data_IF_570035212993
#
_entry.id   IF_570035212993
#
_cell.length_a   1.000
_cell.length_b   1.000
_cell.length_c   1.000
_cell.angle_alpha   90.00
_cell.angle_beta   90.00
_cell.angle_gamma   90.00
#
_symmetry.space_group_name_H-M   'P 1'
#
loop_
_entity.id
_entity.type
_entity.pdbx_description
1 polymer ?
#
# COMPACT_ATOMS: atom_id res chain seq x y z
N UNK A 1 4.58 -14.34 -1.42
CA UNK A 1 5.90 -14.03 -0.93
C UNK A 1 7.05 -14.54 -1.52
N UNK A 2 6.96 -15.64 -1.75
CA UNK A 2 7.84 -16.33 -2.59
C UNK A 2 8.03 -15.86 -3.85
N UNK A 3 7.50 -16.00 -4.59
CA UNK A 3 6.88 -15.64 -5.97
C UNK A 3 7.40 -13.86 -6.00
N UNK A 4 6.81 -13.20 -5.11
CA UNK A 4 7.67 -12.07 -5.35
C UNK A 4 9.20 -11.61 -5.45
N UNK A 5 9.62 -12.25 -3.89
CA UNK A 5 10.92 -12.50 -4.28
C UNK A 5 11.67 -12.92 -5.41
N UNK A 6 11.63 -13.75 -6.10
CA UNK A 6 12.04 -14.27 -6.83
C UNK A 6 11.95 -13.20 -7.99
N UNK A 7 10.87 -12.72 -8.33
CA UNK A 7 10.86 -11.36 -9.18
C UNK A 7 11.71 -10.34 -8.75
N UNK A 8 11.71 -9.56 -7.63
CA UNK A 8 12.65 -9.03 -7.25
C UNK A 8 14.31 -9.30 -7.41
N UNK A 9 14.71 -10.87 -6.65
CA UNK A 9 16.28 -11.12 -7.04
C UNK A 9 16.26 -11.64 -8.69
N UNK A 10 15.44 -11.31 -9.47
CA UNK A 10 15.51 -11.43 -10.82
C UNK A 10 16.31 -10.22 -11.51
N UNK A 11 15.13 -9.53 -11.06
CA UNK A 11 15.79 -7.67 -11.46
C UNK A 11 16.61 -7.60 -10.87
N UNK A 12 17.18 -7.77 -9.90
CA UNK A 12 18.79 -7.30 -8.57
C UNK A 12 19.95 -7.98 -9.60
N UNK A 13 19.57 -9.32 -10.27
CA UNK A 13 20.42 -10.06 -10.83
C UNK A 13 20.97 -9.70 -12.37
N UNK A 14 19.66 -9.61 -12.85
CA UNK A 14 19.53 -8.96 -14.49
C UNK A 14 19.45 -7.78 -14.56
N UNK A 15 19.08 -6.65 -13.97
CA UNK A 15 18.77 -5.23 -14.11
C UNK A 15 20.46 -4.88 -13.62
N UNK A 16 20.40 -3.29 -13.50
CA UNK A 16 21.85 -2.58 -13.41
C UNK A 16 22.50 -2.97 -11.56
N UNK A 17 22.37 -4.10 -11.22
CA UNK A 17 22.74 -4.44 -9.78
C UNK A 17 23.54 -3.07 -8.90
N UNK A 18 24.46 -3.15 -9.42
CA UNK A 18 25.42 -1.91 -9.03
C UNK A 18 24.71 -0.65 -8.60
N UNK A 19 24.15 0.14 -9.60
CA UNK A 19 23.30 1.23 -9.07
C UNK A 19 21.77 0.93 -8.66
N UNK A 20 21.33 -0.73 -8.36
CA UNK A 20 20.44 -0.92 -7.30
C UNK A 20 21.25 -0.46 -5.82
N UNK A 21 21.98 -1.60 -5.48
CA UNK A 21 23.02 -1.62 -4.01
C UNK A 21 23.38 -0.26 -3.77
N UNK A 22 23.91 0.54 -4.55
CA UNK A 22 23.90 2.29 -4.52
C UNK A 22 23.08 3.11 -4.04
N UNK A 23 21.55 2.72 -4.56
CA UNK A 23 20.70 3.49 -4.24
C UNK A 23 20.14 3.41 -2.71
N UNK A 24 20.15 2.29 -2.34
CA UNK A 24 19.62 2.35 -1.04
C UNK A 24 20.37 2.76 -0.07
N UNK A 25 21.74 3.17 0.09
CA UNK A 25 22.43 4.04 0.86
C UNK A 25 21.86 5.30 0.19
N UNK A 26 22.40 5.86 -0.85
CA UNK A 26 22.03 7.05 -0.77
C UNK A 26 20.90 7.82 -0.68
N UNK A 27 19.93 7.27 -1.18
CA UNK A 27 18.00 7.20 -1.01
C UNK A 27 17.83 7.34 0.33
N UNK A 28 18.53 6.75 1.18
CA UNK A 28 18.08 6.64 2.69
C UNK A 28 19.05 8.44 3.04
N UNK A 29 20.25 8.18 3.03
CA UNK A 29 21.34 9.49 3.29
C UNK A 29 20.34 10.85 2.80
N UNK A 30 19.90 10.56 1.35
CA UNK A 30 19.13 12.04 1.23
C UNK A 30 17.76 12.49 1.78
N UNK A 31 17.01 10.81 1.76
CA UNK A 31 15.93 11.38 3.03
C UNK A 31 16.09 12.00 4.26
N UNK A 32 17.32 11.49 4.99
CA UNK A 32 17.28 11.65 6.19
C UNK A 32 18.07 13.11 5.98
N UNK A 33 18.86 13.60 4.82
CA UNK A 33 19.13 15.02 5.10
C UNK A 33 18.29 16.33 4.89
N UNK A 34 16.98 15.63 3.31
CA UNK A 34 15.96 16.37 3.38
C UNK A 34 14.65 16.48 4.14
N UNK A 35 14.57 15.66 5.51
CA UNK A 35 13.54 15.26 5.79
C UNK A 35 13.01 16.46 6.15
N UNK A 36 13.09 17.52 6.56
CA UNK A 36 12.77 18.70 7.50
C UNK A 36 12.64 19.00 6.66
N UNK A 37 13.13 19.72 5.23
CA UNK A 37 12.51 20.11 4.18
C UNK A 37 11.21 19.64 3.56
N UNK A 38 10.96 18.68 3.02
CA UNK A 38 9.99 18.00 3.10
C UNK A 38 8.93 17.73 3.93
N UNK A 39 8.93 17.27 5.09
CA UNK A 39 7.95 18.03 5.97
C UNK A 39 7.86 19.08 5.91
N UNK A 40 8.54 20.44 5.48
CA UNK A 40 7.74 21.65 6.04
C UNK A 40 7.36 22.17 4.59
N UNK A 41 6.68 21.74 3.40
CA UNK A 41 6.10 21.66 2.67
C UNK A 41 4.42 22.44 2.95
N UNK A 42 4.34 23.69 2.75
CA UNK A 42 3.05 24.31 2.89
C UNK A 42 2.42 24.48 1.53
N UNK A 43 1.08 24.76 1.54
CA UNK A 43 0.50 25.26 0.31
C UNK A 43 0.92 26.31 -0.28
N UNK A 44 1.65 27.34 0.39
CA UNK A 44 2.40 28.81 0.04
C UNK A 44 3.81 28.36 -0.15
N UNK A 45 4.47 27.43 -0.62
CA UNK A 45 5.76 26.96 -0.51
C UNK A 45 6.31 26.95 -2.49
N UNK A 46 5.26 26.56 -3.24
CA UNK A 46 5.29 26.87 -4.54
C UNK A 46 3.79 27.13 -4.82
N UNK A 47 3.92 27.85 -6.20
CA UNK A 47 2.41 27.91 -7.41
C UNK A 47 1.88 26.41 -7.12
N UNK A 48 2.05 25.58 -7.24
CA UNK A 48 1.64 24.00 -7.44
C UNK A 48 1.94 23.22 -6.32
N UNK A 49 2.43 23.84 -4.74
CA UNK A 49 2.70 23.29 -3.60
C UNK A 49 1.28 22.79 -3.33
N UNK A 50 0.15 23.27 -3.26
CA UNK A 50 -1.20 23.53 -2.99
C UNK A 50 -1.98 22.06 -3.24
N UNK A 51 -1.89 21.71 -4.75
CA UNK A 51 -2.54 20.82 -5.61
C UNK A 51 -1.48 20.01 -5.12
N UNK A 52 -0.05 19.87 -5.23
CA UNK A 52 0.27 18.30 -4.96
C UNK A 52 -0.01 17.76 -3.94
N UNK A 53 0.05 18.92 -2.14
CA UNK A 53 -0.47 18.26 -1.28
C UNK A 53 -1.70 17.78 -1.18
N UNK A 54 -2.60 18.15 -1.76
CA UNK A 54 -4.32 18.02 -2.13
C UNK A 54 -4.14 16.29 -2.21
N UNK A 55 -3.37 15.93 -3.47
CA UNK A 55 -3.02 15.03 -4.57
C UNK A 55 -2.37 13.74 -3.64
N UNK A 56 -1.59 14.34 -3.05
CA UNK A 56 -0.23 13.42 -2.21
C UNK A 56 -0.76 13.37 -1.07
N UNK A 57 -0.30 13.89 -0.25
CA UNK A 57 -0.49 14.37 1.40
C UNK A 57 -1.82 13.77 1.87
N UNK A 58 -2.35 14.84 1.41
CA UNK A 58 -3.77 14.42 2.04
C UNK A 58 -4.80 13.51 1.58
N UNK A 59 -4.53 13.51 0.31
CA UNK A 59 -5.55 12.29 -0.22
C UNK A 59 -4.94 10.39 0.75
N UNK A 60 -3.40 10.82 0.76
CA UNK A 60 -3.01 9.31 1.37
C UNK A 60 -2.89 9.13 2.78
N UNK A 61 -3.50 10.42 3.78
CA UNK A 61 -3.82 10.43 4.80
C UNK A 61 -5.21 9.90 4.83
N UNK A 62 -5.80 10.56 4.32
CA UNK A 62 -7.27 10.29 4.08
C UNK A 62 -7.66 8.96 3.72
N UNK A 63 -6.98 8.23 2.98
CA UNK A 63 -7.50 6.98 2.27
C UNK A 63 -6.85 5.72 3.73
N UNK A 64 -5.17 6.15 3.68
CA UNK A 64 -5.41 5.28 5.34
C UNK A 64 -5.94 5.07 6.44
N UNK A 65 -6.92 6.25 6.61
CA UNK A 65 -7.79 7.06 7.66
C UNK A 65 -8.93 5.91 7.70
N UNK A 66 -9.31 5.51 5.77
CA UNK A 66 -10.67 5.13 5.65
C UNK A 66 -10.40 3.36 5.81
N UNK A 67 -8.96 2.64 5.94
CA UNK A 67 -8.55 1.72 5.91
C UNK A 67 -8.06 1.22 7.32
N UNK A 68 -7.89 1.94 8.22
CA UNK A 68 -7.17 1.54 9.53
C UNK A 68 -8.69 1.11 10.57
N UNK A 69 -9.96 1.23 10.39
CA UNK A 69 -11.21 0.03 10.57
C UNK A 69 -10.37 -1.22 10.36
N UNK A 70 -10.17 -1.53 9.02
CA UNK A 70 -10.24 -2.86 8.43
C UNK A 70 -9.17 -3.69 9.06
N UNK A 71 -8.28 -2.73 8.43
CA UNK A 71 -6.41 -3.00 9.35
C UNK A 71 -6.66 -3.24 10.21
N UNK A 72 -7.02 -2.36 11.09
CA UNK A 72 -6.56 -3.15 12.40
C UNK A 72 -7.43 -4.35 13.07
N UNK A 73 -8.66 -4.17 12.55
CA UNK A 73 -9.24 -5.28 13.27
C UNK A 73 -8.53 -6.87 12.60
N UNK A 74 -7.97 -6.58 11.46
CA UNK A 74 -7.56 -7.74 10.49
C UNK A 74 -5.42 -7.76 11.38
N UNK A 75 -4.95 -6.84 11.83
CA UNK A 75 -3.87 -6.80 12.74
C UNK A 75 -4.17 -7.35 14.17
N UNK A 76 -5.04 -7.28 14.51
CA UNK A 76 -5.83 -7.44 15.83
C UNK A 76 -5.33 -8.79 16.20
N UNK A 77 -6.13 -9.56 15.46
CA UNK A 77 -6.15 -11.16 15.06
C UNK A 77 -4.76 -12.08 14.77
N UNK A 78 -3.88 -11.17 14.41
CA UNK A 78 -2.87 -11.81 13.55
C UNK A 78 -1.87 -11.46 15.04
N UNK A 79 -2.29 -10.95 15.43
CA UNK A 79 -0.96 -9.93 16.84
C UNK A 79 -1.55 -10.82 17.93
N UNK A 80 -2.04 -11.67 18.12
CA UNK A 80 -2.90 -12.41 19.62
C UNK A 80 -1.44 -12.77 20.34
N UNK A 81 -1.43 -12.57 21.51
CA UNK A 81 -0.20 -12.93 22.42
C UNK A 81 1.23 -12.38 22.04
N UNK A 82 1.40 -11.29 21.56
CA UNK A 82 2.66 -10.54 21.24
C UNK A 82 2.46 -9.49 22.45
N UNK A 83 2.94 -8.83 22.51
CA UNK A 83 3.36 -7.50 23.57
C UNK A 83 3.15 -6.72 22.26
N UNK A 84 2.88 -5.28 22.87
CA UNK A 84 2.57 -4.08 22.47
C UNK A 84 3.69 -3.67 21.54
N UNK A 85 4.99 -3.49 22.25
CA UNK A 85 5.94 -3.21 21.98
C UNK A 85 6.70 -4.27 20.83
N UNK A 86 6.54 -5.44 20.94
CA UNK A 86 7.13 -6.05 19.93
C UNK A 86 6.06 -5.87 18.67
N UNK A 87 4.62 -6.16 18.56
CA UNK A 87 4.27 -5.92 17.50
C UNK A 87 4.20 -4.07 16.89
N UNK A 88 4.16 -3.15 17.50
CA UNK A 88 4.28 -1.37 17.27
C UNK A 88 6.12 -2.11 16.25
N UNK A 89 6.91 -2.67 16.68
CA UNK A 89 8.48 -2.57 16.05
C UNK A 89 8.27 -3.30 14.83
N UNK A 90 7.70 -4.54 15.06
CA UNK A 90 7.21 -5.09 13.46
C UNK A 90 6.59 -4.71 12.42
N UNK A 91 5.30 -3.38 13.08
CA UNK A 91 4.99 -3.26 12.40
C UNK A 91 5.24 -2.01 11.51
N UNK A 92 5.86 -1.08 12.18
CA UNK A 92 6.86 -0.09 11.56
C UNK A 92 7.88 -0.79 10.70
N UNK A 93 8.92 -1.76 11.09
CA UNK A 93 10.30 -2.28 10.81
C UNK A 93 10.17 -2.63 9.78
N UNK A 94 9.34 -3.37 9.54
CA UNK A 94 9.22 -4.75 8.05
C UNK A 94 9.10 -4.24 7.20
N UNK A 95 7.70 -3.42 7.24
CA UNK A 95 6.95 -3.05 5.76
C UNK A 95 8.12 -1.82 5.60
N UNK A 96 8.93 -0.81 5.85
CA UNK A 96 9.63 -0.39 5.70
C UNK A 96 10.73 -0.85 4.86
N UNK A 97 11.81 -1.87 5.88
CA UNK A 97 13.01 -2.10 5.08
C UNK A 97 12.24 -2.68 3.60
N UNK A 98 11.10 -3.70 3.49
CA UNK A 98 10.92 -4.67 2.73
C UNK A 98 10.84 -3.27 1.25
N UNK A 99 9.52 -2.59 1.56
CA UNK A 99 9.98 -0.82 0.77
C UNK A 99 10.77 -0.39 0.43
N UNK A 100 11.69 -0.16 1.32
CA UNK A 100 13.01 0.49 0.76
C UNK A 100 13.78 -0.30 -0.16
N UNK A 101 13.93 -1.64 0.18
CA UNK A 101 14.75 -2.82 -0.59
C UNK A 101 13.84 -2.77 -2.31
N UNK A 102 12.16 -3.09 -2.07
CA UNK A 102 11.49 -3.15 -3.38
C UNK A 102 11.89 -2.10 -4.51
N UNK A 103 11.80 -0.95 -3.55
CA UNK A 103 11.87 0.31 -4.63
C UNK A 103 12.94 0.98 -4.73
N UNK A 104 14.17 0.12 -4.52
CA UNK A 104 15.52 0.36 -4.77
C UNK A 104 15.41 -0.57 -6.06
N UNK A 105 15.34 -1.46 -6.05
CA UNK A 105 14.79 -2.58 -7.25
C UNK A 105 14.25 -2.57 -8.46
N UNK A 106 12.93 -2.30 -8.08
CA UNK A 106 12.57 -1.51 -9.45
C UNK A 106 12.16 -0.11 -9.82
N UNK A 107 12.61 0.54 -8.67
CA UNK A 107 12.12 1.94 -9.05
C UNK A 107 13.96 2.49 -9.45
N UNK A 108 14.75 1.52 -8.90
CA UNK A 108 15.97 2.09 -9.50
C UNK A 108 16.71 1.34 -10.92
N UNK A 109 16.22 0.34 -11.37
CA UNK A 109 16.28 -0.25 -12.27
C UNK A 109 15.10 0.66 -13.52
N UNK A 110 13.72 1.14 -12.77
CA UNK A 110 13.06 1.87 -14.09
C UNK A 110 13.99 3.35 -14.56
N UNK A 111 14.93 3.70 -13.39
CA UNK A 111 15.15 5.17 -13.82
C UNK A 111 16.54 5.13 -14.87
N UNK A 112 17.22 4.11 -14.31
CA UNK A 112 18.01 3.65 -14.67
C UNK A 112 18.15 3.20 -16.49
N UNK A 113 17.31 2.45 -16.30
CA UNK A 113 16.32 2.25 -17.87
C UNK A 113 16.06 3.49 -18.65
N UNK A 114 15.20 4.32 -18.13
CA UNK A 114 15.24 6.00 -18.39
C UNK A 114 16.07 6.79 -19.25
N UNK A 115 17.10 7.01 -18.05
CA UNK A 115 18.01 7.65 -18.13
C UNK A 115 18.96 6.49 -19.42
N UNK A 116 18.87 5.57 -19.89
CA UNK A 116 19.67 4.81 -20.88
C UNK A 116 18.75 4.73 -22.03
N UNK A 117 17.71 5.77 -21.85
CA UNK A 117 17.29 5.64 -23.04
C UNK A 117 15.97 5.23 -23.58
N UNK A 118 15.69 4.05 -22.97
CA UNK A 118 14.28 2.98 -22.86
C UNK A 118 12.87 4.04 -22.08
N UNK A 119 11.99 4.22 -23.07
CA UNK A 119 10.70 4.87 -22.39
C UNK A 119 10.01 3.66 -21.50
N UNK A 120 10.01 4.23 -19.61
CA UNK A 120 9.37 3.08 -19.29
C UNK A 120 7.87 3.87 -18.64
N UNK A 121 8.11 5.23 -18.80
CA UNK A 121 7.19 6.10 -18.53
C UNK A 121 6.23 5.95 -19.82
N UNK A 122 6.52 5.52 -21.07
CA UNK A 122 6.01 5.05 -22.03
C UNK A 122 4.73 6.40 -22.24
N UNK A 123 3.44 5.89 -22.31
CA UNK A 123 2.12 6.73 -22.47
C UNK A 123 1.73 7.49 -21.16
N UNK A 124 2.48 7.54 -20.24
CA UNK A 124 2.17 7.88 -18.68
C UNK A 124 1.21 7.27 -18.23
N UNK A 125 0.36 5.80 -18.47
CA UNK A 125 -0.22 5.26 -17.33
C UNK A 125 1.11 4.55 -16.13
N UNK A 126 0.22 4.66 -15.06
CA UNK A 126 1.52 4.41 -14.05
C UNK A 126 0.78 2.51 -13.99
N UNK A 127 -0.27 2.42 -14.47
CA UNK A 127 -0.62 0.59 -14.65
C UNK A 127 0.56 -0.09 -15.71
N UNK A 128 1.17 0.69 -16.99
CA UNK A 128 1.99 0.16 -17.85
C UNK A 128 3.46 -0.28 -17.51
N UNK A 129 3.92 0.92 -16.70
CA UNK A 129 5.30 0.92 -16.40
C UNK A 129 6.14 -0.30 -15.57
N UNK A 130 6.00 -1.05 -14.70
CA UNK A 130 6.37 -2.22 -13.87
C UNK A 130 6.50 -3.39 -15.54
N UNK A 131 5.83 -3.32 -16.43
CA UNK A 131 5.74 -4.05 -17.80
C UNK A 131 6.75 -3.50 -18.55
N UNK A 132 6.66 -2.17 -19.06
CA UNK A 132 7.55 -1.95 -19.71
C UNK A 132 9.11 -2.25 -19.14
N UNK A 133 9.17 -2.08 -18.05
CA UNK A 133 10.21 -1.54 -17.13
C UNK A 133 10.60 -3.51 -17.34
N UNK A 134 10.15 -4.42 -17.26
CA UNK A 134 10.26 -5.64 -17.18
C UNK A 134 10.76 -6.06 -18.49
N UNK A 135 9.88 -5.66 -19.66
CA UNK A 135 10.32 -5.78 -21.45
C UNK A 135 11.80 -5.46 -21.67
N UNK A 136 12.38 -4.94 -20.70
CA UNK A 136 13.29 -4.32 -21.43
C UNK A 136 14.74 -4.97 -21.00
N UNK A 137 14.49 -5.82 -19.73
CA UNK A 137 15.52 -6.93 -19.26
C UNK A 137 15.08 -8.22 -20.12
N UNK A 138 16.23 -8.89 -20.15
CA UNK A 138 16.33 -10.69 -20.84
C UNK A 138 15.36 -11.32 -19.45
N UNK A 139 14.41 -11.98 -21.03
CA UNK A 139 13.62 -12.86 -20.41
C UNK A 139 12.29 -12.19 -19.93
N UNK A 140 12.35 -10.77 -20.32
CA UNK A 140 10.82 -10.08 -19.81
C UNK A 140 9.10 -10.28 -20.20
N UNK A 141 9.19 -11.33 -21.13
CA UNK A 141 7.96 -11.62 -20.78
C UNK A 141 7.49 -12.69 -20.42
N UNK A 142 8.87 -13.91 -19.80
CA UNK A 142 8.64 -14.43 -18.56
C UNK A 142 8.58 -13.95 -16.99
N UNK A 143 9.18 -12.95 -17.18
CA UNK A 143 8.89 -11.69 -16.12
C UNK A 143 7.56 -11.10 -15.98
N UNK A 144 7.12 -10.87 -16.91
CA UNK A 144 5.89 -10.31 -17.22
C UNK A 144 4.66 -11.31 -16.81
N UNK A 145 4.61 -12.43 -17.47
CA UNK A 145 3.72 -12.95 -16.69
C UNK A 145 3.73 -13.60 -15.36
N UNK A 146 5.15 -13.74 -14.72
CA UNK A 146 5.11 -14.08 -13.23
C UNK A 146 4.73 -12.87 -12.51
N UNK A 147 4.72 -11.78 -12.76
CA UNK A 147 4.14 -10.27 -12.09
C UNK A 147 2.83 -10.34 -12.17
N UNK A 148 2.23 -11.03 -13.41
CA UNK A 148 0.50 -11.20 -13.64
C UNK A 148 -0.24 -12.05 -12.48
N UNK A 149 0.69 -13.35 -12.62
CA UNK A 149 0.37 -14.53 -11.33
C UNK A 149 0.48 -13.73 -10.04
N UNK A 150 1.52 -13.16 -10.08
CA UNK A 150 1.59 -12.28 -8.55
C UNK A 150 0.81 -11.04 -8.12
N UNK A 151 0.29 -10.42 -9.02
CA UNK A 151 -1.08 -9.49 -9.16
C UNK A 151 -2.03 -10.39 -8.98
N UNK A 152 -2.21 -11.23 -9.49
CA UNK A 152 -3.42 -12.14 -9.53
C UNK A 152 -3.93 -12.63 -8.01
N UNK A 153 -2.78 -13.53 -7.20
CA UNK A 153 -2.72 -13.66 -6.00
C UNK A 153 -2.45 -12.99 -4.78
N UNK A 154 -1.97 -12.03 -5.06
CA UNK A 154 -2.24 -10.77 -4.06
C UNK A 154 -3.72 -10.01 -4.19
N UNK A 155 -4.11 -9.91 -5.82
CA UNK A 155 -6.04 -9.46 -5.39
C UNK A 155 -6.64 -10.59 -4.76
N UNK A 156 -6.32 -11.83 -5.43
CA UNK A 156 -7.32 -12.78 -4.38
C UNK A 156 -7.37 -12.86 -3.12
N UNK A 157 -5.90 -12.66 -2.49
CA UNK A 157 -5.71 -13.11 -0.78
C UNK A 157 -6.31 -11.65 -0.65
N UNK A 158 -5.85 -10.37 -0.80
CA UNK A 158 -6.78 -9.19 -0.43
C UNK A 158 -8.57 -9.42 -0.10
N UNK A 159 -9.01 -10.07 -1.61
CA UNK A 159 -10.07 -9.81 -1.08
C UNK A 159 -11.22 -10.73 -0.61
N UNK A 160 -10.32 -11.90 -0.24
CA UNK A 160 -10.64 -12.88 0.57
C UNK A 160 -10.80 -12.09 1.79
N UNK A 161 -9.57 -11.48 2.69
CA UNK A 161 -9.04 -10.99 3.44
C UNK A 161 -10.30 -10.23 3.86
N UNK A 162 -10.34 -9.23 2.68
CA UNK A 162 -11.80 -8.13 2.80
C UNK A 162 -13.23 -8.69 3.30
N UNK A 163 -13.50 -9.38 2.21
CA UNK A 163 -14.89 -10.13 2.68
C UNK A 163 -14.90 -10.70 3.97
N UNK A 164 -13.95 -11.62 4.36
CA UNK A 164 -13.77 -11.95 5.70
C UNK A 164 -14.06 -10.97 6.72
N UNK A 165 -13.50 -9.90 7.04
CA UNK A 165 -13.67 -8.63 7.87
C UNK A 165 -15.22 -7.79 7.52
N UNK A 166 -15.17 -7.62 6.58
CA UNK A 166 -16.71 -7.49 6.13
C UNK A 166 -18.01 -8.30 6.73
N UNK A 167 -17.57 -9.64 6.64
CA UNK A 167 -18.67 -10.76 7.12
C UNK A 167 -18.33 -10.38 8.72
N UNK A 168 -17.37 -10.34 9.51
CA UNK A 168 -17.36 -9.85 10.68
C UNK A 168 -18.24 -8.95 11.27
N UNK A 169 -17.48 -7.71 10.87
CA UNK A 169 -18.60 -6.31 11.31
C UNK A 169 -20.12 -6.67 11.05
N UNK A 170 -20.19 -7.44 10.11
CA UNK A 170 -21.92 -7.74 9.83
C UNK A 170 -22.44 -8.26 10.69
N UNK A 171 -21.57 -9.12 11.02
CA UNK A 171 -22.38 -10.34 12.08
C UNK A 171 -21.42 -9.75 14.21
N UNK A 172 -22.07 -8.34 14.35
CA UNK A 172 -21.39 -7.70 15.69
C UNK A 172 -19.87 -7.99 15.92
N UNK A 173 -19.17 -8.55 14.86
CA UNK A 173 -17.26 -8.22 15.40
C UNK A 173 -17.45 -9.99 15.46
N UNK A 174 -17.75 -11.01 15.54
CA UNK A 174 -17.81 -12.22 15.65
C UNK A 174 -16.61 -13.03 14.67
N UNK A 175 -15.78 -13.43 15.53
CA UNK A 175 -14.53 -13.70 15.14
C UNK A 175 -14.11 -14.43 14.12
N UNK A 176 -15.14 -15.25 13.92
CA UNK A 176 -15.47 -16.25 12.39
C UNK A 176 -16.80 -15.98 12.11
N UNK A 177 -16.73 -14.93 10.73
CA UNK A 177 -17.73 -14.79 10.71
C UNK A 177 -18.50 -16.64 9.59
N UNK A 178 -20.00 -16.13 9.72
CA UNK A 178 -20.47 -16.95 8.80
C UNK A 178 -19.74 -16.97 7.27
N UNK A 179 -19.60 -18.40 6.61
CA UNK A 179 -19.56 -18.29 5.11
C UNK A 179 -20.37 -17.79 4.56
N UNK A 180 -21.47 -18.19 4.75
CA UNK A 180 -22.84 -17.54 3.52
C UNK A 180 -22.60 -16.17 3.94
N UNK A 181 -22.07 -15.10 4.49
CA UNK A 181 -22.13 -14.04 4.61
C UNK A 181 -20.61 -13.31 4.13
N UNK A 182 -19.64 -14.25 4.35
CA UNK A 182 -18.70 -13.85 3.07
C UNK A 182 -18.96 -13.71 2.40
N UNK A 183 -18.99 -14.89 1.70
CA UNK A 183 -19.41 -14.85 0.13
C UNK A 183 -20.18 -14.04 -0.26
N UNK A 184 -21.19 -13.78 0.35
CA UNK A 184 -22.59 -12.35 -0.55
C UNK A 184 -21.33 -11.24 -0.34
N UNK A 185 -20.81 -10.57 0.74
CA UNK A 185 -19.72 -9.65 0.53
C UNK A 185 -18.65 -9.55 -0.48
N UNK A 186 -18.20 -10.92 -0.78
CA UNK A 186 -17.24 -11.29 -2.07
C UNK A 186 -18.06 -10.62 -3.00
N UNK A 187 -18.97 -11.28 -3.09
CA UNK A 187 -20.01 -11.33 -4.76
C UNK A 187 -20.35 -10.03 -4.80
N UNK A 188 -20.91 -9.11 -3.96
CA UNK A 188 -21.59 -8.12 -3.72
C UNK A 188 -19.75 -6.79 -3.74
N UNK A 189 -18.51 -7.17 -3.60
CA UNK A 189 -17.70 -6.51 -3.88
C UNK A 189 -17.27 -6.52 -5.64
N UNK A 190 -17.21 -7.60 -6.06
CA UNK A 190 -16.89 -8.37 -7.18
C UNK A 190 -17.60 -7.35 -8.19
N UNK A 191 -18.89 -7.87 -7.97
CA UNK A 191 -19.90 -6.99 -8.74
C UNK A 191 -20.29 -5.44 -8.61
N UNK A 192 -19.84 -4.71 -7.76
CA UNK A 192 -19.49 -3.02 -7.69
C UNK A 192 -17.99 -2.82 -8.58
N UNK A 193 -17.21 -3.71 -8.42
CA UNK A 193 -15.76 -3.59 -9.02
C UNK A 193 -15.85 -3.78 -10.72
N UNK A 194 -16.93 -5.14 -10.92
CA UNK A 194 -17.25 -5.09 -12.35
C UNK A 194 -18.19 -4.13 -12.83
N UNK A 195 -18.93 -3.35 -12.41
CA UNK A 195 -19.99 -2.14 -12.68
C UNK A 195 -18.75 -0.76 -12.83
N UNK A 196 -18.48 -0.65 -12.21
CA UNK A 196 -17.37 0.70 -12.35
C UNK A 196 -16.16 0.34 -13.29
N UNK A 197 -15.95 -1.18 -13.56
CA UNK A 197 -14.93 -1.48 -14.83
C UNK A 197 -15.91 -1.13 -15.91
N UNK A 198 -16.92 -1.28 -15.88
CA UNK A 198 -17.90 -1.51 -17.79
C UNK A 198 -18.38 0.22 -17.67
N UNK A 199 -18.63 0.70 -16.60
CA UNK A 199 -19.44 2.25 -16.76
C UNK A 199 -18.76 3.11 -16.47
N UNK A 200 -17.59 2.86 -15.74
CA UNK A 200 -17.01 4.11 -15.14
C UNK A 200 -16.13 4.77 -16.06
N UNK A 201 -15.39 4.78 -17.26
CA UNK A 201 -14.07 5.25 -17.58
C UNK A 201 -13.13 5.40 -16.37
N UNK A 202 -12.00 6.03 -16.70
CA UNK A 202 -11.29 6.27 -16.30
C UNK A 202 -10.95 7.06 -14.74
N UNK A 203 -12.28 8.25 -14.41
CA UNK A 203 -12.49 9.04 -13.57
C UNK A 203 -13.11 8.22 -11.98
N UNK A 204 -14.08 6.95 -12.60
CA UNK A 204 -14.66 6.36 -11.63
C UNK A 204 -14.28 5.85 -10.60
N UNK A 205 -13.01 5.15 -11.08
CA UNK A 205 -12.08 4.70 -9.68
C UNK A 205 -11.63 6.36 -8.93
N UNK A 206 -11.46 7.48 -9.16
CA UNK A 206 -10.88 8.31 -8.73
C UNK A 206 -12.27 8.79 -8.10
N UNK A 207 -13.08 8.96 -8.33
CA UNK A 207 -14.38 9.07 -7.78
C UNK A 207 -14.92 8.29 -6.74
N UNK A 208 -15.05 6.94 -6.96
CA UNK A 208 -15.02 5.63 -5.69
C UNK A 208 -14.03 6.21 -4.34
N UNK A 209 -12.43 6.49 -4.86
CA UNK A 209 -11.72 6.47 -3.66
C UNK A 209 -11.79 7.96 -3.06
N UNK A 210 -12.72 9.24 -3.67
CA UNK A 210 -13.23 10.24 -2.96
C UNK A 210 -14.15 10.27 -2.44
N UNK A 211 -15.29 9.41 -2.48
CA UNK A 211 -16.36 8.75 -1.78
C UNK A 211 -16.02 8.15 -0.83
N UNK A 212 -15.17 7.22 -0.55
CA UNK A 212 -14.52 6.12 0.48
C UNK A 212 -13.96 7.34 1.50
N UNK A 213 -13.19 8.29 1.05
CA UNK A 213 -12.37 9.29 1.60
C UNK A 213 -13.69 9.65 2.84
N UNK A 214 -14.02 10.27 1.98
CA UNK A 214 -15.36 11.26 2.80
C UNK A 214 -16.27 10.76 3.60
N UNK A 215 -16.57 9.49 3.25
CA UNK A 215 -17.43 8.32 4.53
C UNK A 215 -16.72 7.72 5.80
N UNK A 216 -15.47 8.14 5.40
CA UNK A 216 -14.64 7.62 6.33
C UNK A 216 -13.96 8.70 7.43
N UNK A 217 -14.40 10.32 6.99
CA UNK A 217 -13.80 11.15 7.47
C UNK A 217 -14.71 10.51 9.21
N UNK A 218 -15.37 10.41 9.38
CA UNK A 218 -15.86 10.05 11.17
C UNK A 218 -15.01 9.55 11.70
N UNK A 219 -14.19 8.44 10.82
CA UNK A 219 -13.26 7.42 12.20
C UNK A 219 -12.06 8.37 12.49
N UNK A 220 -11.90 9.42 12.24
CA UNK A 220 -10.49 9.98 12.76
C UNK A 220 -10.73 10.35 14.05
N UNK A 221 -12.23 10.64 14.24
CA UNK A 221 -12.74 10.90 15.47
C UNK A 221 -12.47 9.94 16.44
N UNK A 222 -13.13 8.66 15.77
CA UNK A 222 -13.01 7.36 16.53
C UNK A 222 -11.52 6.63 16.35
N UNK A 223 -10.71 7.21 15.45
CA UNK A 223 -8.59 6.78 15.79
C UNK A 223 -8.41 7.72 17.58
N UNK A 224 -9.07 9.14 17.65
CA UNK A 224 -8.34 10.06 18.47
C UNK A 224 -9.05 9.38 19.59
N UNK A 225 -9.96 8.63 19.60
CA UNK A 225 -10.73 8.30 21.15
C UNK A 225 -10.03 7.04 21.29
N UNK A 226 -9.57 5.98 20.04
CA UNK A 226 -8.88 4.83 20.57
C UNK A 226 -7.45 5.21 21.16
N UNK A 227 -6.65 6.66 20.94
CA UNK A 227 -5.47 6.65 21.25
C UNK A 227 -5.47 7.21 22.55
N UNK A 228 -6.84 7.46 23.39
CA UNK A 228 -6.66 7.97 24.74
C UNK A 228 -7.39 6.66 25.55
N UNK A 229 -8.00 5.92 24.34
CA UNK A 229 -8.61 4.53 25.10
C UNK A 229 -7.08 3.50 25.69
N UNK A 230 -6.30 3.33 24.62
CA UNK A 230 -5.10 2.85 24.93
C UNK A 230 -4.34 3.40 25.87
N UNK A 231 -4.06 4.75 26.09
CA UNK A 231 -3.43 5.52 26.80
C UNK A 231 -3.29 5.18 28.28
N UNK A 232 -5.22 5.29 28.65
CA UNK A 232 -5.70 5.15 29.94
C UNK A 232 -5.31 3.19 30.25
N UNK A 233 -5.25 2.86 29.04
CA UNK A 233 -5.32 1.19 29.76
C UNK A 233 -3.68 0.88 30.19
N UNK A 234 -3.19 1.65 29.08
CA UNK A 234 -1.86 1.11 29.54
C UNK A 234 -1.44 2.01 31.17
N UNK A 235 -1.81 3.10 30.70
CA UNK A 235 -1.74 4.07 32.68
C UNK A 235 -2.63 3.16 33.67
N UNK A 236 -3.64 2.28 33.28
CA UNK A 236 -3.93 1.28 34.39
C UNK A 236 -3.40 0.10 34.97
N UNK A 237 -2.79 -0.09 34.08
CA UNK A 237 -2.04 -1.73 34.08
C UNK A 237 -1.19 -1.86 35.05
N UNK A 238 -1.45 -2.73 35.86
CA UNK A 238 -0.78 -2.95 37.09
C UNK A 238 0.98 -3.48 37.02
N UNK A 239 1.03 -3.35 36.02
CA UNK A 239 2.29 -4.50 35.39
C UNK A 239 3.42 -3.09 35.10
N UNK A 240 2.98 -1.97 35.04
CA UNK A 240 3.61 -0.89 35.00
C UNK A 240 3.25 0.04 35.78
#
# INVERSE_FOLDING_TARGET
MVLAGLLALFVLIVGPTVVILNMIPTSLGNYFSQFFEMAARTADSSEDAGEWLGSWTIFYWAWWVSWSPFVGMFLARISRGRTIREFVCVVLMVPTVVTIIWFSIFGGSAIHAEDSGNSIWGDGEATSQLFNLLETLPAGHVASIVAMLLLGTFFITSADSASTVMGSMSQRGQLVANRGVTVLWGALTAVIALMLLLTGGDEALTNLQNVTIIAASPFVLVIIALMFSIYKALSDDPRY
#
